data_IF_967007064712
#
_entry.id   IF_967007064712
#
_cell.length_a   1.000
_cell.length_b   1.000
_cell.length_c   1.000
_cell.angle_alpha   90.00
_cell.angle_beta   90.00
_cell.angle_gamma   90.00
#
_symmetry.space_group_name_H-M   'P 1'
#
loop_
_entity.id
_entity.type
_entity.pdbx_description
1 polymer ?
#
# COMPACT_ATOMS: atom_id res chain seq x y z
N UNK A 1 -20.43 -9.46 2.02
CA UNK A 1 -18.87 -8.35 2.13
C UNK A 1 -18.10 -8.68 3.20
N UNK A 2 -16.61 -8.15 2.67
CA UNK A 2 -15.61 -8.85 3.75
C UNK A 2 -15.54 -7.92 4.52
N UNK A 3 -15.90 -8.25 6.18
CA UNK A 3 -16.05 -6.90 7.01
C UNK A 3 -14.75 -6.52 7.64
N UNK A 4 -13.50 -7.09 6.57
CA UNK A 4 -12.17 -7.02 7.43
C UNK A 4 -11.37 -5.98 6.00
N UNK A 5 -12.17 -5.60 5.79
CA UNK A 5 -11.62 -4.74 3.89
C UNK A 5 -11.77 -3.28 4.06
N UNK A 6 -11.26 -2.17 4.98
CA UNK A 6 -11.61 -1.07 5.11
C UNK A 6 -10.79 0.10 3.99
N UNK A 7 -11.58 1.09 3.65
CA UNK A 7 -10.52 2.44 2.42
C UNK A 7 -11.55 3.53 3.83
N UNK A 8 -10.40 4.39 4.26
CA UNK A 8 -10.31 5.37 4.85
C UNK A 8 -10.22 6.40 3.54
N UNK A 9 -11.02 7.35 3.68
CA UNK A 9 -10.60 8.84 2.44
C UNK A 9 -10.05 9.75 3.65
N UNK A 10 -9.22 10.31 2.60
CA UNK A 10 -8.33 11.89 2.99
C UNK A 10 -7.60 11.10 4.28
N UNK A 11 -6.91 10.14 4.64
CA UNK A 11 -6.09 9.85 4.96
C UNK A 11 -4.83 10.58 5.20
N UNK A 12 -4.82 10.82 3.73
CA UNK A 12 -3.32 11.51 4.03
C UNK A 12 -3.74 12.92 3.03
N UNK A 13 -3.05 14.28 3.52
CA UNK A 13 -3.53 14.98 2.61
C UNK A 13 -3.21 15.48 0.94
N UNK A 14 -3.40 16.01 0.35
CA UNK A 14 -3.30 16.27 -1.25
C UNK A 14 -2.18 17.01 -1.33
N UNK A 15 -1.47 17.60 -0.02
CA UNK A 15 0.13 18.34 0.08
C UNK A 15 1.27 17.09 0.28
N UNK A 16 0.42 16.29 1.26
CA UNK A 16 1.37 15.09 1.34
C UNK A 16 1.71 14.15 0.75
N UNK A 17 0.61 13.75 -0.29
CA UNK A 17 0.09 12.94 -1.42
C UNK A 17 1.57 13.52 -2.47
N UNK A 18 1.25 14.90 -2.84
CA UNK A 18 2.00 15.43 -4.10
C UNK A 18 3.42 15.78 -3.76
N UNK A 19 3.61 15.83 -2.04
CA UNK A 19 5.24 15.93 -1.78
C UNK A 19 5.73 14.54 -1.92
N UNK A 20 5.09 13.24 -1.91
CA UNK A 20 5.98 11.84 -1.71
C UNK A 20 6.24 11.94 -3.07
N UNK A 21 5.22 12.01 -4.63
CA UNK A 21 5.37 11.85 -5.61
C UNK A 21 6.48 12.51 -6.08
N UNK A 22 6.43 13.94 -5.93
CA UNK A 22 7.64 14.88 -6.06
C UNK A 22 9.21 14.39 -6.02
N UNK A 23 9.04 13.82 -4.48
CA UNK A 23 10.54 13.15 -3.78
C UNK A 23 10.62 11.89 -4.36
N UNK A 24 9.87 11.09 -4.57
CA UNK A 24 10.04 9.93 -5.80
C UNK A 24 10.64 10.33 -7.16
N UNK A 25 10.16 11.38 -7.41
CA UNK A 25 10.20 11.18 -9.21
C UNK A 25 11.68 12.20 -9.06
N UNK A 26 12.35 13.06 -7.94
CA UNK A 26 13.63 13.10 -7.92
C UNK A 26 14.24 12.16 -7.64
N UNK A 27 14.13 11.55 -6.86
CA UNK A 27 15.25 10.29 -6.32
C UNK A 27 15.70 10.02 -7.74
N UNK A 28 17.36 9.85 -7.70
CA UNK A 28 18.08 9.21 -8.75
C UNK A 28 17.50 7.79 -9.06
N UNK A 29 17.40 7.55 -10.14
CA UNK A 29 16.94 6.17 -10.83
C UNK A 29 17.75 5.23 -10.20
N UNK A 30 19.15 5.48 -9.51
CA UNK A 30 20.19 4.42 -9.68
C UNK A 30 19.60 3.96 -7.36
N UNK A 31 18.83 4.67 -7.35
CA UNK A 31 18.31 4.45 -5.62
C UNK A 31 17.06 3.95 -6.06
N UNK A 32 16.39 3.86 -6.81
CA UNK A 32 14.98 2.88 -6.89
C UNK A 32 15.67 1.88 -7.23
N UNK A 33 14.99 0.84 -6.72
CA UNK A 33 14.61 -0.58 -6.96
C UNK A 33 13.14 -0.86 -7.97
N UNK A 34 13.91 -1.43 -9.83
CA UNK A 34 12.96 -2.35 -10.32
C UNK A 34 12.54 -3.86 -9.94
N UNK A 35 11.48 -3.85 -9.81
CA UNK A 35 10.88 -5.32 -9.53
C UNK A 35 10.39 -5.94 -11.21
N UNK A 36 10.92 -6.85 -11.30
CA UNK A 36 10.48 -7.52 -12.93
C UNK A 36 10.65 -8.82 -13.25
N UNK A 37 9.72 -9.38 -12.16
CA UNK A 37 9.73 -11.23 -12.22
C UNK A 37 8.37 -11.27 -12.04
N UNK A 38 7.68 -12.57 -13.04
CA UNK A 38 6.53 -13.32 -12.66
C UNK A 38 5.44 -12.05 -13.63
N UNK A 39 4.30 -11.86 -12.77
CA UNK A 39 3.33 -10.38 -12.65
C UNK A 39 3.65 -9.62 -11.82
N UNK A 40 5.10 -9.12 -11.15
CA UNK A 40 5.50 -8.46 -9.82
C UNK A 40 6.06 -7.15 -11.31
N UNK A 41 5.57 -5.97 -11.73
CA UNK A 41 6.17 -5.37 -12.47
C UNK A 41 6.07 -3.80 -12.07
N UNK A 42 6.77 -3.52 -11.35
CA UNK A 42 7.25 -1.80 -10.86
C UNK A 42 8.41 -1.46 -10.72
N UNK A 43 8.36 -0.13 -10.15
CA UNK A 43 9.98 0.41 -9.49
C UNK A 43 9.65 1.09 -8.29
N UNK A 44 10.28 1.09 -7.10
CA UNK A 44 10.21 1.27 -5.87
C UNK A 44 11.54 2.13 -4.74
N UNK A 45 10.57 2.93 -4.16
CA UNK A 45 11.94 3.54 -2.83
C UNK A 45 11.42 2.93 -1.59
N UNK A 46 12.76 2.33 -0.82
CA UNK A 46 12.19 2.22 0.49
C UNK A 46 12.83 3.50 1.44
N UNK A 47 12.07 3.87 2.24
CA UNK A 47 12.45 5.32 2.73
C UNK A 47 13.27 5.28 3.64
N UNK A 48 13.85 4.01 4.42
CA UNK A 48 15.01 3.66 5.31
C UNK A 48 15.94 4.08 4.46
N UNK A 49 16.27 3.18 3.45
CA UNK A 49 17.38 2.82 2.34
C UNK A 49 17.63 4.30 1.95
N UNK A 50 16.18 4.91 1.43
CA UNK A 50 16.94 6.45 1.11
C UNK A 50 17.07 7.73 1.97
N UNK A 51 16.80 7.41 3.14
CA UNK A 51 16.68 8.21 4.23
C UNK A 51 15.95 9.66 4.44
N UNK A 52 14.68 8.52 4.07
CA UNK A 52 12.92 9.85 4.08
C UNK A 52 13.20 9.62 5.31
N UNK A 53 13.58 10.17 6.15
CA UNK A 53 13.12 9.87 7.71
C UNK A 53 12.08 10.60 8.18
N UNK A 54 12.17 11.90 8.10
CA UNK A 54 10.90 12.82 8.53
C UNK A 54 9.59 12.33 7.47
N UNK A 55 9.20 11.68 6.40
CA UNK A 55 8.14 11.01 5.83
C UNK A 55 7.93 10.10 6.60
N UNK A 56 8.83 9.16 6.31
CA UNK A 56 9.08 7.98 7.53
C UNK A 56 8.01 7.83 8.85
N UNK A 57 8.47 9.21 9.82
CA UNK A 57 7.94 9.56 11.09
C UNK A 57 6.72 9.74 10.69
N UNK A 58 6.18 10.69 10.04
CA UNK A 58 4.89 11.33 9.29
C UNK A 58 4.06 10.28 9.04
N UNK A 59 4.07 9.02 8.60
CA UNK A 59 3.26 7.92 8.09
C UNK A 59 3.34 6.85 8.89
N UNK A 60 4.63 6.56 10.50
CA UNK A 60 4.44 5.68 10.78
C UNK A 60 2.86 6.42 11.96
N UNK A 61 2.90 7.71 12.06
CA UNK A 61 1.94 8.29 13.18
C UNK A 61 0.75 8.30 12.69
N UNK A 62 0.69 7.95 11.45
CA UNK A 62 -0.50 8.37 9.98
C UNK A 62 -1.28 6.39 10.27
N UNK A 63 -0.25 5.29 10.09
CA UNK A 63 -0.79 4.29 9.77
C UNK A 63 -1.19 3.43 11.55
N UNK A 64 -0.33 4.16 12.75
CA UNK A 64 -0.67 4.16 14.20
C UNK A 64 -1.67 4.54 14.33
N UNK A 65 -2.51 6.00 13.84
CA UNK A 65 -3.76 6.23 14.23
C UNK A 65 -4.96 5.04 13.40
N UNK A 66 -4.47 5.12 11.94
CA UNK A 66 -5.93 4.42 11.05
C UNK A 66 -5.40 2.59 12.08
N UNK A 67 -4.88 2.20 12.19
CA UNK A 67 -4.65 0.17 13.10
C UNK A 67 -5.51 0.62 14.06
N UNK A 68 -5.83 2.18 14.79
CA UNK A 68 -6.38 1.92 16.13
C UNK A 68 -7.83 2.35 15.96
N UNK A 69 -8.39 3.04 14.21
CA UNK A 69 -9.61 3.41 13.94
C UNK A 69 -10.00 2.00 13.30
N UNK A 70 -9.04 1.77 12.52
CA UNK A 70 -8.97 -0.40 11.69
C UNK A 70 -9.81 -0.95 12.92
N UNK A 71 -8.90 -1.62 13.61
CA UNK A 71 -9.33 -2.39 15.03
C UNK A 71 -10.86 -2.15 15.52
N UNK A 72 -11.21 -0.60 15.84
CA UNK A 72 -12.57 -0.39 16.35
C UNK A 72 -13.85 -0.85 15.83
N UNK A 73 -14.09 -0.12 13.95
CA UNK A 73 -14.44 -0.47 12.97
C UNK A 73 -14.86 -1.42 12.63
N UNK A 74 -13.80 -3.07 12.95
CA UNK A 74 -13.62 -4.29 12.72
C UNK A 74 -14.21 -4.98 13.80
N UNK A 75 -14.04 -4.27 14.80
CA UNK A 75 -14.67 -5.07 15.76
C UNK A 75 -13.36 -5.96 16.88
N UNK A 76 -12.17 -5.63 16.63
CA UNK A 76 -11.14 -6.61 17.28
C UNK A 76 -10.46 -6.03 17.97
N UNK A 77 -10.45 -5.22 19.09
CA UNK A 77 -9.56 -4.24 19.41
C UNK A 77 -9.13 -4.97 20.89
N UNK A 78 -9.91 -6.30 20.98
CA UNK A 78 -9.59 -6.85 22.52
C UNK A 78 -8.54 -8.07 21.65
N UNK A 79 -8.66 -8.77 20.89
CA UNK A 79 -7.66 -9.73 20.28
C UNK A 79 -7.07 -9.10 19.31
N UNK A 80 -6.87 -7.69 18.84
CA UNK A 80 -5.77 -7.20 18.16
C UNK A 80 -4.65 -7.51 18.86
N UNK A 81 -3.04 -7.56 18.23
CA UNK A 81 -1.59 -7.74 19.25
C UNK A 81 -1.44 -5.99 19.90
N UNK A 82 -1.42 -6.31 21.32
CA UNK A 82 -0.56 -5.82 21.85
C UNK A 82 0.32 -4.81 21.64
N UNK A 83 1.37 -5.60 21.48
CA UNK A 83 2.56 -5.18 20.85
C UNK A 83 2.99 -5.54 19.34
N UNK A 84 3.41 -4.65 18.31
CA UNK A 84 3.36 -4.49 16.94
C UNK A 84 4.24 -3.56 16.42
N UNK A 85 4.65 -3.70 15.14
CA UNK A 85 5.66 -3.00 14.77
C UNK A 85 5.41 -2.70 13.36
N UNK A 86 5.68 -1.55 12.50
CA UNK A 86 5.27 -1.45 11.06
C UNK A 86 7.09 -2.06 10.16
N UNK A 87 6.70 -2.80 9.07
CA UNK A 87 7.90 -3.32 8.20
C UNK A 87 8.65 -2.06 7.56
N UNK A 88 9.56 -1.82 6.78
CA UNK A 88 9.72 -1.03 6.10
C UNK A 88 8.88 -0.03 5.23
N UNK A 89 8.57 1.20 5.26
CA UNK A 89 7.29 1.96 4.20
C UNK A 89 8.35 1.57 2.92
N UNK A 90 7.58 1.48 1.74
CA UNK A 90 7.96 1.57 0.67
C UNK A 90 7.18 2.26 -0.13
N UNK A 91 7.52 2.99 -0.89
CA UNK A 91 6.56 3.86 -1.92
C UNK A 91 6.96 3.25 -3.52
N UNK A 92 5.91 2.95 -4.19
CA UNK A 92 5.64 1.91 -5.46
C UNK A 92 5.22 2.75 -6.56
N UNK A 93 5.75 2.56 -7.52
CA UNK A 93 5.00 3.50 -9.01
C UNK A 93 5.10 2.30 -9.96
N UNK A 94 4.01 2.50 -10.68
CA UNK A 94 3.41 1.67 -12.18
C UNK A 94 3.22 2.82 -12.58
N UNK A 95 3.42 2.51 -13.91
CA UNK A 95 3.77 2.79 -15.38
C UNK A 95 2.55 2.69 -16.27
N UNK A 96 1.87 3.78 -16.66
CA UNK A 96 0.63 3.51 -17.53
C UNK A 96 0.79 2.75 -19.15
N UNK A 97 1.76 1.91 -18.83
CA UNK A 97 2.24 1.40 -20.46
C UNK A 97 1.67 0.27 -20.47
N UNK A 98 0.84 -0.31 -19.73
CA UNK A 98 -0.30 -1.64 -19.46
C UNK A 98 0.85 -2.75 -19.21
N UNK A 99 2.50 -2.83 -18.73
CA UNK A 99 2.64 -3.79 -18.63
C UNK A 99 3.16 -3.49 -16.82
N UNK A 100 3.43 -2.55 -16.17
CA UNK A 100 3.33 -2.59 -15.09
C UNK A 100 2.20 -2.66 -13.64
N UNK A 101 2.17 -3.88 -13.23
CA UNK A 101 1.14 -4.81 -12.58
C UNK A 101 1.38 -4.98 -11.14
N UNK A 102 0.55 -5.71 -10.45
CA UNK A 102 0.89 -6.27 -9.13
C UNK A 102 0.12 -7.54 -9.52
N UNK A 103 0.16 -8.75 -9.97
CA UNK A 103 -0.35 -10.01 -9.85
C UNK A 103 -1.54 -10.81 -9.15
N UNK A 104 -2.16 -11.67 -9.25
CA UNK A 104 -2.89 -12.17 -7.96
C UNK A 104 -1.57 -12.72 -7.02
N UNK A 105 -1.51 -12.31 -5.71
CA UNK A 105 -0.84 -12.46 -4.86
C UNK A 105 -1.73 -12.44 -3.81
N UNK A 106 -0.87 -13.14 -2.56
CA UNK A 106 -0.94 -12.92 -1.08
C UNK A 106 0.21 -12.58 -0.40
N UNK A 107 0.70 -11.64 0.67
CA UNK A 107 1.79 -11.22 1.19
C UNK A 107 2.59 -12.09 2.55
N UNK A 108 1.62 -12.71 2.49
CA UNK A 108 2.39 -14.00 3.89
C UNK A 108 2.22 -15.42 2.98
N UNK A 109 3.28 -16.12 2.53
CA UNK A 109 3.89 -16.76 2.13
C UNK A 109 5.04 -17.78 2.50
N UNK A 110 5.28 -17.18 3.67
CA UNK A 110 6.59 -17.93 4.19
C UNK A 110 6.54 -17.55 5.68
N UNK A 111 7.70 -18.32 6.43
CA UNK A 111 8.20 -18.24 7.99
C UNK A 111 8.32 -16.23 7.63
N UNK A 112 9.28 -16.01 6.66
CA UNK A 112 9.60 -14.61 7.29
C UNK A 112 8.57 -13.55 7.14
N UNK A 113 7.64 -13.88 6.81
CA UNK A 113 6.25 -13.40 6.32
C UNK A 113 5.13 -13.28 7.01
N UNK A 114 5.14 -14.04 7.72
CA UNK A 114 4.42 -14.63 8.86
C UNK A 114 3.62 -14.05 9.64
N UNK A 115 4.44 -12.73 10.15
CA UNK A 115 4.14 -11.36 11.21
C UNK A 115 3.30 -10.68 10.69
N UNK A 116 2.98 -10.43 9.22
CA UNK A 116 2.46 -9.44 8.68
C UNK A 116 0.95 -9.76 8.71
N UNK A 117 0.09 -9.31 9.41
CA UNK A 117 -1.64 -9.56 10.03
C UNK A 117 -2.28 -8.47 9.29
N UNK A 118 -1.83 -7.41 9.05
CA UNK A 118 -1.99 -5.97 8.45
C UNK A 118 -1.67 -5.26 7.71
N UNK A 119 -2.25 -5.16 6.44
CA UNK A 119 -0.97 -4.07 5.36
C UNK A 119 -2.05 -2.84 5.81
N UNK A 120 -1.17 -1.63 5.00
CA UNK A 120 -1.82 -0.71 4.69
C UNK A 120 -1.29 0.10 2.84
N UNK A 121 -1.88 0.19 2.59
CA UNK A 121 -1.77 0.56 1.00
C UNK A 121 -2.47 2.67 0.88
N UNK A 122 -1.89 3.37 0.91
CA UNK A 122 -2.36 4.83 0.86
C UNK A 122 -2.16 4.84 -1.29
N UNK A 123 -2.96 5.45 -1.80
CA UNK A 123 -3.54 6.15 -2.93
C UNK A 123 -2.42 7.58 -2.85
N UNK A 124 -1.49 7.86 -4.11
CA UNK A 124 -1.21 8.87 -3.60
C UNK A 124 -1.64 10.06 -4.87
N UNK A 125 -2.05 9.62 -5.70
CA UNK A 125 -3.54 9.96 -7.25
C UNK A 125 -4.46 9.00 -7.06
N UNK A 126 -4.92 9.99 -8.21
CA UNK A 126 -6.13 9.04 -8.72
C UNK A 126 -5.84 8.38 -9.54
N UNK A 127 -6.89 7.46 -10.08
CA UNK A 127 -6.32 6.33 -10.99
C UNK A 127 -7.41 5.75 -11.81
N UNK A 128 -7.24 5.80 -12.87
CA UNK A 128 -9.22 4.81 -13.15
C UNK A 128 -8.99 3.23 -13.20
N UNK A 129 -7.94 2.62 -13.54
CA UNK A 129 -7.54 1.36 -13.20
C UNK A 129 -7.03 0.63 -12.42
N UNK A 130 -6.45 1.65 -11.39
CA UNK A 130 -5.18 1.37 -10.56
C UNK A 130 -5.46 0.78 -9.08
N UNK A 131 -6.88 0.53 -8.99
CA UNK A 131 -7.11 0.00 -7.75
C UNK A 131 -6.59 -1.42 -7.56
N UNK A 132 -6.93 -1.94 -5.83
CA UNK A 132 -6.68 -3.11 -5.39
C UNK A 132 -8.14 -4.39 -6.07
N UNK A 133 -7.82 -5.06 -6.08
CA UNK A 133 -8.52 -6.43 -6.60
C UNK A 133 -8.67 -7.22 -5.68
N UNK A 134 -9.78 -7.95 -5.27
CA UNK A 134 -10.12 -8.95 -4.43
C UNK A 134 -10.61 -9.93 -5.13
N UNK A 135 -9.72 -11.25 -5.59
CA UNK A 135 -10.73 -12.08 -6.53
C UNK A 135 -11.48 -12.69 -6.20
N UNK A 136 -11.30 -13.16 -4.81
CA UNK A 136 -12.20 -14.18 -4.31
C UNK A 136 -13.85 -13.62 -3.32
N UNK A 137 -13.64 -12.48 -3.61
CA UNK A 137 -14.88 -11.90 -3.14
C UNK A 137 -15.15 -10.51 -4.32
N UNK A 138 -14.82 -10.68 -5.29
CA UNK A 138 -15.26 -9.47 -6.96
C UNK A 138 -15.16 -8.05 -6.27
N UNK A 139 -14.17 -7.58 -5.25
CA UNK A 139 -14.26 -6.50 -4.56
C UNK A 139 -13.15 -5.76 -5.63
N UNK A 140 -13.66 -4.77 -5.63
CA UNK A 140 -12.42 -3.43 -6.09
C UNK A 140 -12.13 -2.32 -5.06
N UNK A 141 -11.56 -2.41 -4.65
CA UNK A 141 -10.88 -0.87 -3.75
C UNK A 141 -10.66 0.74 -4.87
N UNK A 142 -10.72 1.49 -4.92
CA UNK A 142 -10.74 2.77 -5.88
C UNK A 142 -9.56 2.85 -5.36
N UNK A 143 -8.70 3.72 -6.80
CA UNK A 143 -7.54 4.33 -6.34
C UNK A 143 -7.64 5.64 -6.63
N UNK A 144 -7.99 6.60 -5.06
CA UNK A 144 -8.50 7.36 -4.68
C UNK A 144 -7.27 8.62 -3.93
N UNK A 145 -6.87 9.38 -4.43
CA UNK A 145 -5.85 10.43 -3.91
C UNK A 145 -6.38 10.38 -2.09
N UNK A 146 -5.48 10.24 -1.89
CA UNK A 146 -5.17 10.14 -0.45
C UNK A 146 -6.02 9.20 0.57
N UNK A 147 -6.45 8.43 0.27
CA UNK A 147 -7.23 7.27 0.80
C UNK A 147 -6.29 5.59 1.04
N UNK A 148 -6.59 5.82 2.35
CA UNK A 148 -5.70 4.59 2.79
C UNK A 148 -7.23 3.13 2.71
N UNK A 149 -6.22 2.04 2.07
CA UNK A 149 -6.67 0.85 2.18
C UNK A 149 -6.10 -0.43 3.18
N UNK A 150 -6.88 -0.78 3.98
CA UNK A 150 -6.40 -1.56 5.23
C UNK A 150 -7.33 -2.93 5.00
N UNK A 151 -5.99 -3.86 5.39
CA UNK A 151 -6.93 -5.71 5.32
C UNK A 151 -6.07 -6.40 5.74
N UNK A 152 -6.46 -7.55 6.08
CA UNK A 152 -5.05 -8.69 6.34
C UNK A 152 -4.75 -9.62 5.42
N UNK A 153 -3.30 -9.48 5.05
CA UNK A 153 -2.81 -10.13 3.80
C UNK A 153 -2.73 -11.46 3.36
N UNK A 154 -3.38 -12.10 4.17
CA UNK A 154 -3.34 -13.66 4.27
C UNK A 154 -3.79 -14.44 2.80
N UNK A 155 -4.14 -15.50 3.13
CA UNK A 155 -4.93 -16.58 2.05
C UNK A 155 -6.09 -16.14 1.75
N UNK A 156 -6.56 -15.64 2.60
CA UNK A 156 -8.45 -15.41 2.40
C UNK A 156 -8.44 -14.14 1.68
N UNK A 157 -7.43 -12.89 1.58
CA UNK A 157 -7.46 -12.17 0.99
C UNK A 157 -6.49 -11.92 -0.39
N UNK A 158 -6.91 -13.14 -1.05
CA UNK A 158 -5.69 -12.98 -2.32
C UNK A 158 -5.90 -11.59 -3.44
N UNK A 159 -5.34 -10.64 -3.56
CA UNK A 159 -5.60 -9.65 -4.17
C UNK A 159 -4.13 -9.94 -5.22
N UNK A 160 -4.70 -8.48 -6.10
CA UNK A 160 -3.91 -8.01 -7.14
C UNK A 160 -4.43 -6.58 -7.46
N UNK A 161 -2.70 -5.46 -7.41
CA UNK A 161 -2.67 -4.06 -8.18
C UNK A 161 -2.90 -3.80 -9.57
N UNK A 162 -4.09 -3.67 -9.56
CA UNK A 162 -4.56 -3.36 -11.20
C UNK A 162 -3.54 -2.34 -11.60
N UNK A 163 -3.02 -2.43 -13.41
CA UNK A 163 -3.06 -2.32 -14.27
C UNK A 163 -2.94 -0.51 -13.68
N UNK A 164 -2.40 0.97 -14.26
CA UNK A 164 -3.14 1.78 -13.92
C UNK A 164 -3.06 2.28 -15.66
N UNK A 165 -4.60 3.00 -15.84
CA UNK A 165 -4.57 3.00 -17.69
C UNK A 165 -4.07 4.55 -17.98
N UNK A 166 -4.31 5.41 -16.89
CA UNK A 166 -4.35 7.23 -17.82
C UNK A 166 -3.07 8.00 -17.42
N UNK A 167 -2.78 7.36 -16.15
CA UNK A 167 -1.43 8.08 -15.78
C UNK A 167 -0.76 7.04 -14.50
N UNK A 168 0.24 7.69 -14.31
CA UNK A 168 1.38 6.62 -13.03
C UNK A 168 0.46 6.75 -11.98
N UNK A 169 0.59 5.10 -11.09
CA UNK A 169 0.31 5.05 -10.55
C UNK A 169 0.91 5.23 -8.72
N UNK A 170 0.73 6.14 -8.06
CA UNK A 170 1.69 5.47 -6.95
C UNK A 170 0.91 5.22 -5.70
N UNK A 171 1.78 3.84 -4.77
CA UNK A 171 1.38 3.61 -3.81
C UNK A 171 2.22 3.83 -2.56
N UNK A 172 1.66 3.97 -1.24
CA UNK A 172 2.66 3.98 -0.03
C UNK A 172 2.05 2.80 0.27
N UNK A 173 3.16 1.99 1.26
CA UNK A 173 2.72 0.52 1.51
C UNK A 173 3.32 0.45 2.97
N UNK A 174 2.60 -0.42 3.71
CA UNK A 174 3.59 -1.08 4.74
C UNK A 174 2.89 -2.57 5.54
N UNK A 175 3.66 -2.91 6.64
CA UNK A 175 2.77 -4.60 7.03
C UNK A 175 2.80 -3.83 8.24
#
# INVERSE_FOLDING_TARGET
MDNYIRVYENAFSDELCDRLINKFESTPVSNRERHDMGEMHFSQVNFRACGWKQEQDELVNIFLSHTKKYTADVGVTTEFPQKYALEDIRLKKYSPDGYDQFGPHVDVVDKSTSTRFLVFFVYLDDNMGGGTHFDRIHLTSPCKKGSILIFPPLWTHLHSGLKPIDKPKYIVGSY
#
